data_IF_795749933816
#
_entry.id   IF_795749933816
#
_cell.length_a   1.000
_cell.length_b   1.000
_cell.length_c   1.000
_cell.angle_alpha   90.00
_cell.angle_beta   90.00
_cell.angle_gamma   90.00
#
_symmetry.space_group_name_H-M   'P 1'
#
loop_
_entity.id
_entity.type
_entity.pdbx_description
1 polymer ?
#
# COMPACT_ATOMS: atom_id res chain seq x y z
N UNK A 1 -4.83 -11.94 -5.14
CA UNK A 1 -5.94 -11.03 -5.95
C UNK A 1 -7.30 -11.98 -6.27
N UNK A 2 -7.67 -13.08 -6.46
CA UNK A 2 -8.53 -13.61 -6.45
C UNK A 2 -9.55 -14.40 -5.37
N UNK A 3 -8.29 -14.90 -4.33
CA UNK A 3 -8.66 -15.25 -3.10
C UNK A 3 -9.31 -14.43 -2.29
N UNK A 4 -8.50 -13.24 -2.50
CA UNK A 4 -8.82 -11.85 -1.38
C UNK A 4 -10.31 -11.45 -1.74
N UNK A 5 -10.69 -11.08 -3.02
CA UNK A 5 -12.28 -11.17 -3.82
C UNK A 5 -13.43 -12.21 -2.91
N UNK A 6 -12.97 -13.53 -3.11
CA UNK A 6 -14.04 -14.64 -2.55
C UNK A 6 -13.74 -14.31 -1.28
N UNK A 7 -13.10 -14.13 -0.17
CA UNK A 7 -13.06 -14.16 1.27
C UNK A 7 -14.30 -13.05 1.75
N UNK A 8 -13.87 -11.67 0.60
CA UNK A 8 -14.70 -10.24 1.01
C UNK A 8 -15.58 -10.33 0.69
N UNK A 9 -16.37 -10.79 -0.59
CA UNK A 9 -17.79 -11.46 -0.78
C UNK A 9 -18.60 -12.46 -0.10
N UNK A 10 -17.27 -13.62 0.23
CA UNK A 10 -18.22 -14.95 1.43
C UNK A 10 -18.81 -13.53 2.95
N UNK A 11 -17.32 -12.94 3.28
CA UNK A 11 -17.57 -11.98 4.44
C UNK A 11 -18.47 -11.37 4.60
N UNK A 12 -18.95 -10.44 3.58
CA UNK A 12 -20.22 -9.70 3.46
C UNK A 12 -21.45 -9.59 3.27
N UNK A 13 -21.43 -10.71 2.70
CA UNK A 13 -22.72 -11.43 2.71
C UNK A 13 -23.44 -12.26 3.73
N UNK A 14 -21.97 -13.08 4.18
CA UNK A 14 -22.93 -13.74 5.73
C UNK A 14 -23.15 -12.93 6.75
N UNK A 15 -22.25 -11.75 6.83
CA UNK A 15 -22.02 -10.70 8.10
C UNK A 15 -23.80 -9.81 7.66
N UNK A 16 -24.16 -9.67 6.65
CA UNK A 16 -25.48 -9.36 6.18
C UNK A 16 -26.47 -9.97 6.43
N UNK A 17 -26.61 -11.13 6.20
CA UNK A 17 -27.49 -12.30 6.31
C UNK A 17 -27.55 -12.71 8.21
N UNK A 18 -26.81 -12.83 9.05
CA UNK A 18 -26.53 -12.91 10.01
C UNK A 18 -27.20 -11.64 11.05
N UNK A 19 -26.79 -10.40 10.44
CA UNK A 19 -27.46 -9.56 10.72
C UNK A 19 -28.75 -9.03 10.89
N UNK A 20 -29.08 -9.79 9.14
CA UNK A 20 -31.10 -9.37 8.80
C UNK A 20 -31.12 -10.37 9.87
N UNK A 21 -31.26 -11.56 10.16
CA UNK A 21 -31.83 -12.73 10.83
C UNK A 21 -31.90 -12.05 12.18
N UNK A 22 -30.89 -11.73 12.67
CA UNK A 22 -30.57 -11.39 14.58
C UNK A 22 -31.55 -10.45 14.87
N UNK A 23 -31.64 -9.07 13.67
CA UNK A 23 -32.65 -7.79 13.88
C UNK A 23 -33.98 -8.63 13.14
N UNK A 24 -34.03 -9.23 12.34
CA UNK A 24 -35.63 -9.66 12.30
C UNK A 24 -36.24 -10.60 13.59
N UNK A 25 -35.28 -11.20 13.95
CA UNK A 25 -35.93 -12.17 15.09
C UNK A 25 -36.29 -11.75 16.50
N UNK A 26 -36.53 -9.88 16.51
CA UNK A 26 -36.41 -9.24 17.33
C UNK A 26 -38.29 -8.47 17.20
N UNK A 27 -38.93 -9.50 17.88
CA UNK A 27 -39.98 -8.56 17.98
C UNK A 27 -40.63 -7.46 18.93
N UNK A 28 -41.15 -6.61 17.78
CA UNK A 28 -41.29 -4.95 18.70
C UNK A 28 -40.49 -3.80 17.30
N UNK A 29 -39.27 -3.98 16.70
CA UNK A 29 -38.90 -3.55 15.50
C UNK A 29 -39.37 -3.13 14.45
N UNK A 30 -39.86 -1.99 13.60
CA UNK A 30 -40.33 -1.41 12.31
C UNK A 30 -39.46 -1.97 11.65
N UNK A 31 -40.23 -2.50 10.67
CA UNK A 31 -39.13 -3.34 9.24
C UNK A 31 -38.61 -2.81 9.00
N UNK A 32 -38.37 -1.67 8.68
CA UNK A 32 -37.57 -0.17 8.23
C UNK A 32 -36.66 0.04 8.60
N UNK A 33 -36.56 0.34 10.02
CA UNK A 33 -35.71 0.33 11.34
C UNK A 33 -34.88 -0.57 11.14
N UNK A 34 -35.44 -2.40 11.02
CA UNK A 34 -34.43 -3.19 11.18
C UNK A 34 -34.03 -3.52 9.96
N UNK A 35 -34.15 -3.19 8.62
CA UNK A 35 -33.31 -2.80 7.75
C UNK A 35 -32.10 -2.03 7.64
N UNK A 36 -32.71 -0.60 8.34
CA UNK A 36 -31.26 0.20 8.89
C UNK A 36 -29.91 -0.14 9.43
N UNK A 37 -30.79 -1.23 10.47
CA UNK A 37 -29.13 -1.62 11.22
C UNK A 37 -28.66 -2.87 10.98
N UNK A 38 -29.37 -3.60 9.89
CA UNK A 38 -28.98 -4.67 9.08
C UNK A 38 -27.88 -4.09 8.31
N UNK A 39 -28.31 -2.88 7.56
CA UNK A 39 -27.18 -2.20 6.90
C UNK A 39 -25.65 -2.23 7.71
N UNK A 40 -26.01 -1.43 8.38
CA UNK A 40 -24.84 -0.86 9.42
C UNK A 40 -23.99 -1.84 9.90
N UNK A 41 -24.95 -3.38 9.95
CA UNK A 41 -23.98 -4.60 10.51
C UNK A 41 -23.08 -4.80 9.25
N UNK A 42 -23.67 -4.77 8.06
CA UNK A 42 -23.12 -5.03 6.75
C UNK A 42 -21.70 -4.22 6.50
N UNK A 43 -22.07 -3.45 6.78
CA UNK A 43 -20.61 -1.91 6.86
C UNK A 43 -19.93 -2.67 7.52
N UNK A 44 -19.88 -2.71 9.20
CA UNK A 44 -19.04 -3.85 10.15
C UNK A 44 -18.36 -5.06 9.58
N UNK A 45 -19.47 -5.71 8.67
CA UNK A 45 -18.58 -7.06 8.10
C UNK A 45 -17.73 -6.88 7.62
N UNK A 46 -17.49 -5.75 6.26
CA UNK A 46 -16.96 -4.80 5.24
C UNK A 46 -15.55 -4.90 6.39
N UNK A 47 -15.58 -4.22 7.37
CA UNK A 47 -14.29 -3.77 8.07
C UNK A 47 -13.69 -5.26 8.74
N UNK A 48 -13.90 -6.24 9.50
CA UNK A 48 -14.03 -6.97 9.83
C UNK A 48 -13.47 -7.97 8.06
N UNK A 49 -13.86 -8.12 7.69
CA UNK A 49 -13.45 -8.50 5.87
C UNK A 49 -11.89 -7.59 5.98
N UNK A 50 -11.80 -6.41 5.79
CA UNK A 50 -10.41 -5.84 5.82
C UNK A 50 -9.80 -6.27 6.27
N UNK A 51 -9.93 -6.53 7.59
CA UNK A 51 -8.91 -6.48 8.99
C UNK A 51 -8.12 -7.88 8.86
N UNK A 52 -9.04 -8.93 8.62
CA UNK A 52 -9.16 -10.42 7.97
C UNK A 52 -7.88 -10.66 6.78
N UNK A 53 -8.20 -9.74 5.74
CA UNK A 53 -7.72 -9.82 4.66
C UNK A 53 -6.34 -9.06 4.96
N UNK A 54 -6.26 -7.98 5.43
CA UNK A 54 -4.79 -7.30 6.48
C UNK A 54 -4.11 -8.20 6.82
N UNK A 55 -4.33 -8.83 7.75
CA UNK A 55 -3.53 -10.21 8.40
C UNK A 55 -3.14 -11.24 7.69
N UNK A 56 -3.83 -11.58 6.38
CA UNK A 56 -3.99 -12.92 5.80
C UNK A 56 -2.46 -12.43 4.64
N UNK A 57 -3.00 -11.47 4.30
CA UNK A 57 -2.47 -11.02 2.95
C UNK A 57 -1.27 -9.83 3.80
N UNK A 58 -0.52 -10.41 4.32
CA UNK A 58 0.71 -9.46 5.61
C UNK A 58 1.37 -8.41 4.13
N UNK A 59 1.30 -7.92 4.07
CA UNK A 59 1.73 -6.45 3.39
C UNK A 59 3.29 -7.15 2.85
N UNK A 60 3.48 -7.79 1.72
CA UNK A 60 5.07 -8.59 1.40
C UNK A 60 5.75 -6.91 1.14
N UNK A 61 5.98 -5.91 1.79
CA UNK A 61 6.75 -5.18 1.64
C UNK A 61 7.91 -5.17 2.69
N UNK A 62 9.01 -6.50 1.99
CA UNK A 62 10.17 -6.37 1.96
C UNK A 62 10.90 -5.70 0.74
N UNK A 63 11.25 -4.08 1.56
CA UNK A 63 11.90 -3.17 0.30
C UNK A 63 13.19 -3.67 0.74
N UNK A 64 13.57 -4.22 -0.23
CA UNK A 64 14.45 -4.61 -1.04
C UNK A 64 15.80 -3.64 -1.07
N UNK A 65 15.50 -3.07 0.18
CA UNK A 65 16.73 -1.81 0.60
C UNK A 65 18.45 -2.65 0.46
N UNK A 66 18.58 -3.75 -0.16
CA UNK A 66 19.11 -4.80 -0.26
C UNK A 66 19.40 -4.83 -1.90
N UNK A 67 18.70 -3.66 -2.70
CA UNK A 67 19.60 -3.55 -4.08
C UNK A 67 20.93 -3.00 -4.02
N UNK A 68 21.76 -3.80 -4.32
CA UNK A 68 22.98 -3.80 -4.13
C UNK A 68 23.14 -3.04 -5.13
N UNK A 69 23.68 -1.48 -4.07
CA UNK A 69 24.46 -0.23 -4.91
C UNK A 69 25.08 0.02 -5.78
N UNK A 70 25.54 -1.48 -6.16
CA UNK A 70 26.35 -1.89 -7.30
C UNK A 70 26.03 -1.92 -9.01
N UNK A 71 24.04 -1.70 -8.42
CA UNK A 71 23.70 -1.61 -10.14
C UNK A 71 23.02 -0.27 -10.44
N UNK A 72 23.25 0.71 -9.87
CA UNK A 72 22.12 2.06 -9.62
C UNK A 72 22.34 2.49 -11.34
N UNK A 73 23.87 2.31 -12.03
CA UNK A 73 23.64 2.77 -13.31
C UNK A 73 23.00 1.64 -14.51
N UNK A 74 22.56 0.60 -14.09
CA UNK A 74 22.00 -0.30 -14.56
C UNK A 74 20.38 -0.07 -15.22
N UNK A 75 19.91 -0.01 -13.62
CA UNK A 75 18.51 0.90 -13.12
C UNK A 75 18.12 2.02 -14.13
N UNK A 76 19.12 3.07 -13.84
CA UNK A 76 18.91 4.83 -14.68
C UNK A 76 18.86 3.97 -15.99
N UNK A 77 19.63 3.35 -16.65
CA UNK A 77 19.70 2.81 -17.72
C UNK A 77 18.61 2.11 -18.10
N UNK A 78 17.95 1.49 -17.69
CA UNK A 78 16.13 0.91 -17.80
C UNK A 78 15.54 1.71 -18.01
N UNK A 79 15.50 2.56 -16.81
CA UNK A 79 14.11 3.93 -16.83
C UNK A 79 14.55 5.08 -17.65
N UNK A 80 15.77 4.81 -18.79
CA UNK A 80 15.72 5.68 -19.43
C UNK A 80 16.46 7.31 -19.87
N UNK A 81 17.27 6.91 -18.26
CA UNK A 81 17.63 8.50 -17.61
C UNK A 81 19.43 8.25 -18.68
N UNK A 82 19.74 9.84 -19.03
CA UNK A 82 21.08 9.64 -19.43
C UNK A 82 21.86 10.35 -18.46
N UNK A 83 22.79 9.86 -18.13
CA UNK A 83 23.22 9.52 -17.02
C UNK A 83 24.92 10.59 -17.17
N UNK A 84 25.23 11.18 -18.29
CA UNK A 84 25.65 12.66 -18.36
C UNK A 84 24.71 13.93 -18.12
N UNK A 85 23.71 13.94 -18.00
CA UNK A 85 22.53 15.11 -17.63
C UNK A 85 22.56 15.14 -16.36
N UNK A 86 22.58 13.80 -15.70
CA UNK A 86 22.22 13.65 -14.12
C UNK A 86 23.83 14.19 -14.09
N UNK A 87 24.56 13.63 -14.35
CA UNK A 87 26.23 13.83 -13.46
C UNK A 87 25.99 15.22 -13.63
N UNK A 88 25.32 15.96 -14.66
CA UNK A 88 25.68 17.60 -14.82
C UNK A 88 25.02 18.42 -13.84
N UNK A 89 23.40 17.73 -13.74
CA UNK A 89 22.97 18.16 -12.80
C UNK A 89 22.64 18.25 -11.07
N UNK A 90 23.78 17.00 -11.03
CA UNK A 90 24.53 16.75 -9.56
C UNK A 90 25.54 17.89 -9.32
N UNK A 91 26.22 17.94 -10.55
CA UNK A 91 26.91 19.02 -10.39
C UNK A 91 26.78 20.74 -10.05
N UNK A 92 25.79 20.97 -11.04
CA UNK A 92 25.04 22.00 -10.73
C UNK A 92 23.85 22.30 -9.51
N UNK A 93 23.54 21.20 -8.67
CA UNK A 93 23.60 21.06 -7.30
C UNK A 93 23.92 22.16 -6.41
N UNK A 94 23.25 22.91 -5.50
CA UNK A 94 23.32 23.48 -4.31
C UNK A 94 24.04 22.35 -3.27
N UNK A 95 24.97 23.00 -2.30
CA UNK A 95 25.35 22.51 -1.03
C UNK A 95 24.62 21.99 -0.21
N UNK A 96 23.29 22.46 -0.11
CA UNK A 96 22.46 21.76 0.62
C UNK A 96 21.64 20.65 0.15
N UNK A 97 21.45 20.95 -1.25
CA UNK A 97 20.61 19.85 -1.64
C UNK A 97 21.41 18.70 -1.68
N UNK A 98 22.69 18.94 -1.86
CA UNK A 98 23.83 17.58 -2.02
C UNK A 98 23.99 16.91 -0.11
N UNK A 99 23.90 18.09 0.65
CA UNK A 99 23.50 17.27 2.16
C UNK A 99 22.10 16.55 2.46
N UNK A 100 20.82 17.16 2.32
CA UNK A 100 19.65 16.45 1.83
C UNK A 100 19.80 14.80 1.26
N UNK A 101 21.05 14.88 0.07
CA UNK A 101 20.47 13.66 -0.61
C UNK A 101 21.56 12.66 0.51
N UNK A 102 22.35 12.71 1.04
CA UNK A 102 23.44 12.17 1.60
C UNK A 102 22.29 11.89 2.75
N UNK A 103 21.95 12.54 3.87
CA UNK A 103 20.74 12.36 4.62
C UNK A 103 19.46 11.29 3.93
N UNK A 104 19.03 11.12 3.18
CA UNK A 104 18.59 10.22 2.26
C UNK A 104 19.11 8.91 2.22
N UNK A 105 20.42 8.59 1.85
CA UNK A 105 21.14 7.33 1.60
C UNK A 105 21.14 7.15 -0.10
N UNK A 106 21.11 8.33 -0.57
CA UNK A 106 21.31 8.10 -1.77
C UNK A 106 23.20 8.71 -2.26
N UNK A 107 24.02 8.23 -1.23
CA UNK A 107 25.52 8.59 -1.51
C UNK A 107 26.40 7.79 -2.61
N UNK A 108 25.61 6.92 -3.37
CA UNK A 108 26.20 6.19 -4.59
C UNK A 108 26.24 6.57 -5.84
N UNK A 109 24.78 8.09 -5.48
CA UNK A 109 24.79 8.55 -7.08
C UNK A 109 25.91 9.73 -6.76
N UNK A 110 26.09 10.34 -5.92
CA UNK A 110 27.13 11.62 -5.50
C UNK A 110 28.85 10.79 -5.69
N UNK A 111 29.37 9.79 -5.25
CA UNK A 111 30.06 8.97 -5.66
C UNK A 111 30.60 8.75 -6.92
N UNK A 112 29.42 8.26 -7.90
CA UNK A 112 29.31 8.33 -9.39
C UNK A 112 29.89 9.71 -9.89
N UNK A 113 29.08 10.71 -9.67
CA UNK A 113 29.36 12.17 -10.00
C UNK A 113 30.90 12.63 -9.68
N UNK A 114 31.80 12.08 -8.34
CA UNK A 114 32.96 12.20 -7.91
C UNK A 114 34.39 11.49 -8.86
N UNK A 115 33.91 10.69 -9.51
CA UNK A 115 35.14 9.60 -10.43
C UNK A 115 34.37 10.05 -11.67
N UNK A 116 34.19 10.89 -12.31
CA UNK A 116 34.46 11.56 -13.42
C UNK A 116 35.18 12.84 -13.66
#
# INVERSE_FOLDING_TARGET
>A
MFLASIIGIGFTMAFFIVGSQFFASREGLDPQLAKGYSLMVGIGGCILAAFISSKLFRPKRIIANSMDQSNIIAVLKEEGCNIEEEIQALKDAKDQELEEMKELGFDVLLDISKKE
#
